data_IF_591274384766
#
_entry.id   IF_591274384766
#
_cell.length_a   1.000
_cell.length_b   1.000
_cell.length_c   1.000
_cell.angle_alpha   90.00
_cell.angle_beta   90.00
_cell.angle_gamma   90.00
#
_symmetry.space_group_name_H-M   'P 1'
#
loop_
_entity.id
_entity.type
_entity.pdbx_description
1 polymer ?
#
# COMPACT_ATOMS: atom_id res chain seq x y z
N UNK A 1 9.62 -45.48 -19.92
CA UNK A 1 9.33 -44.81 -18.89
C UNK A 1 9.86 -43.35 -17.95
N UNK A 2 10.91 -43.46 -17.96
CA UNK A 2 11.43 -42.39 -16.95
C UNK A 2 11.05 -40.71 -18.04
N UNK A 3 11.05 -41.14 -19.51
CA UNK A 3 10.37 -39.49 -20.23
C UNK A 3 9.14 -39.46 -19.94
N UNK A 4 8.36 -40.14 -20.01
CA UNK A 4 7.18 -40.27 -19.80
C UNK A 4 6.25 -39.22 -18.83
N UNK A 5 7.17 -39.70 -17.64
CA UNK A 5 7.35 -39.40 -16.15
C UNK A 5 8.00 -37.76 -16.28
N UNK A 6 9.03 -37.41 -16.73
CA UNK A 6 8.91 -35.79 -16.71
C UNK A 6 8.17 -34.87 -17.65
N UNK A 7 7.79 -35.72 -18.79
CA UNK A 7 6.47 -35.04 -19.62
C UNK A 7 5.19 -34.81 -19.20
N UNK A 8 4.66 -35.54 -17.81
CA UNK A 8 3.61 -35.59 -17.00
C UNK A 8 3.88 -34.32 -16.04
N UNK A 9 4.74 -34.37 -15.44
CA UNK A 9 5.38 -33.47 -14.22
C UNK A 9 5.47 -32.18 -15.04
N UNK A 10 5.87 -31.95 -16.36
CA UNK A 10 6.30 -30.57 -17.02
C UNK A 10 4.64 -30.04 -17.77
N UNK A 11 3.86 -31.06 -17.94
CA UNK A 11 2.51 -30.39 -18.41
C UNK A 11 1.90 -29.94 -17.04
N UNK A 12 1.92 -30.84 -15.73
CA UNK A 12 1.31 -29.99 -14.17
C UNK A 12 2.09 -28.62 -14.28
N UNK A 13 3.06 -28.48 -14.32
CA UNK A 13 3.61 -27.30 -14.05
C UNK A 13 2.91 -26.40 -15.02
N UNK A 14 3.20 -26.58 -16.17
CA UNK A 14 2.38 -25.95 -17.48
C UNK A 14 0.87 -25.74 -16.69
N UNK A 15 0.32 -26.18 -16.75
CA UNK A 15 -1.39 -26.31 -16.48
C UNK A 15 -1.50 -25.90 -14.98
N UNK A 16 -0.88 -25.89 -13.91
CA UNK A 16 -0.91 -25.10 -12.83
C UNK A 16 -0.48 -23.45 -13.07
N UNK A 17 0.73 -23.26 -13.69
CA UNK A 17 0.73 -22.01 -14.58
C UNK A 17 -0.21 -21.21 -15.00
N UNK A 18 -1.06 -21.67 -16.04
CA UNK A 18 -2.33 -21.22 -17.09
C UNK A 18 -3.03 -21.36 -15.88
N UNK A 19 -3.71 -21.98 -14.56
CA UNK A 19 -4.74 -22.25 -14.05
C UNK A 19 -4.35 -20.54 -12.78
N UNK A 20 -3.20 -20.39 -12.29
CA UNK A 20 -2.70 -19.38 -11.74
C UNK A 20 -3.29 -18.44 -12.65
N UNK A 21 -2.88 -17.81 -13.43
CA UNK A 21 -2.24 -16.66 -14.30
C UNK A 21 -3.95 -16.47 -14.71
N UNK A 22 -5.38 -17.37 -14.79
CA UNK A 22 -6.31 -16.96 -15.14
C UNK A 22 -6.87 -17.04 -13.64
N UNK A 23 -6.14 -17.31 -12.52
CA UNK A 23 -7.27 -17.10 -11.00
C UNK A 23 -6.56 -15.99 -10.45
N UNK A 24 -5.33 -15.38 -10.28
CA UNK A 24 -5.14 -13.96 -9.92
C UNK A 24 -5.90 -12.82 -10.36
N UNK A 25 -6.42 -12.56 -11.31
CA UNK A 25 -6.81 -10.91 -11.83
C UNK A 25 -8.81 -11.39 -10.99
N UNK A 26 -9.27 -12.47 -10.98
CA UNK A 26 -10.17 -12.57 -9.44
C UNK A 26 -9.77 -13.01 -8.07
N UNK A 27 -8.69 -12.68 -8.13
CA UNK A 27 -8.39 -12.67 -6.27
C UNK A 27 -8.73 -11.57 -5.43
N UNK A 28 -9.66 -11.03 -6.13
CA UNK A 28 -10.45 -9.77 -5.36
C UNK A 28 -11.03 -10.11 -3.46
N UNK A 29 -11.45 -11.63 -3.67
CA UNK A 29 -12.01 -11.91 -2.69
C UNK A 29 -10.81 -12.54 -1.10
N UNK A 30 -9.95 -12.54 -1.39
CA UNK A 30 -8.78 -13.04 -0.54
C UNK A 30 -7.92 -11.94 -0.29
N UNK A 31 -7.72 -10.84 -1.22
CA UNK A 31 -6.69 -9.86 -1.22
C UNK A 31 -7.20 -8.66 -0.67
N UNK A 32 -7.60 -8.53 0.44
CA UNK A 32 -8.31 -7.34 1.10
C UNK A 32 -7.36 -6.30 1.32
N UNK A 33 -6.39 -6.35 1.84
CA UNK A 33 -5.52 -5.68 2.55
C UNK A 33 -5.31 -4.14 1.44
N UNK A 34 -5.07 -4.65 0.24
CA UNK A 34 -4.32 -3.96 -1.34
C UNK A 34 -5.97 -3.05 -1.24
N UNK A 35 -6.95 -3.29 -0.86
CA UNK A 35 -7.87 -2.65 -1.04
C UNK A 35 -8.20 -1.06 -0.83
N UNK A 36 -7.77 -0.10 -1.32
CA UNK A 36 -7.85 1.40 -0.67
C UNK A 36 -8.95 1.75 -1.02
N UNK A 37 -9.30 2.51 -2.53
CA UNK A 37 -10.50 2.81 -3.21
C UNK A 37 -10.95 1.55 -4.22
N UNK A 38 -10.15 0.41 -4.68
CA UNK A 38 -10.66 -0.29 -5.33
C UNK A 38 -10.30 -1.77 -4.91
N UNK A 39 -10.74 -2.77 -5.84
CA UNK A 39 -11.14 -3.91 -4.68
C UNK A 39 -9.47 -4.62 -6.07
N UNK A 40 -9.27 -5.34 -4.95
CA UNK A 40 -8.28 -6.39 -5.64
C UNK A 40 -6.53 -5.80 -5.24
N UNK A 41 -5.39 -7.01 -5.67
CA UNK A 41 -4.25 -6.49 -5.38
C UNK A 41 -3.80 -5.58 -7.03
N UNK A 42 -3.18 -5.22 -6.14
CA UNK A 42 -2.29 -3.78 -7.33
C UNK A 42 -1.47 -4.58 -8.08
N UNK A 43 -1.62 -4.88 -9.65
CA UNK A 43 -0.42 -5.42 -10.20
C UNK A 43 -1.40 -6.54 -11.01
N UNK A 44 -2.21 -7.15 -10.58
CA UNK A 44 -2.74 -8.97 -10.89
C UNK A 44 -4.33 -8.67 -10.70
N UNK A 45 -5.01 -7.66 -10.44
CA UNK A 45 -6.40 -7.35 -10.75
C UNK A 45 -6.99 -6.78 -12.33
N UNK A 46 -7.43 -7.42 -12.95
CA UNK A 46 -8.39 -7.01 -14.22
C UNK A 46 -8.65 -6.08 -14.79
N UNK A 47 -9.31 -4.75 -13.48
CA UNK A 47 -9.43 -3.67 -13.55
C UNK A 47 -8.72 -2.10 -12.54
N UNK A 48 -7.34 -3.09 -12.68
CA UNK A 48 -6.37 -2.29 -12.22
C UNK A 48 -5.77 -1.30 -13.48
N UNK A 49 -6.33 -1.36 -14.35
CA UNK A 49 -5.44 -0.25 -15.48
C UNK A 49 -6.67 0.48 -15.91
N UNK A 50 -8.09 0.36 -15.54
CA UNK A 50 -9.19 0.87 -14.80
C UNK A 50 -8.94 2.55 -14.70
N UNK A 51 -7.86 2.15 -13.79
CA UNK A 51 -7.79 3.38 -12.30
C UNK A 51 -6.88 4.01 -12.47
N UNK A 52 -7.21 5.69 -13.01
CA UNK A 52 -6.47 6.72 -12.83
C UNK A 52 -6.11 7.40 -11.78
N UNK A 53 -4.89 7.79 -10.93
CA UNK A 53 -4.52 7.78 -9.74
C UNK A 53 -4.14 8.75 -9.68
N UNK A 54 -4.55 10.54 -9.23
CA UNK A 54 -3.67 11.96 -9.41
C UNK A 54 -3.05 12.15 -7.72
N UNK A 55 -2.25 12.28 -7.21
CA UNK A 55 -2.12 12.82 -6.12
C UNK A 55 -2.55 14.78 -5.92
N UNK A 56 -3.10 15.23 -5.32
CA UNK A 56 -3.54 16.28 -5.12
C UNK A 56 -2.57 17.09 -4.20
N UNK A 57 -2.16 16.47 -3.06
CA UNK A 57 -1.66 17.10 -1.62
C UNK A 57 -1.17 16.15 -1.00
N UNK A 58 0.20 15.91 -0.76
CA UNK A 58 0.78 14.88 0.39
C UNK A 58 1.42 15.66 1.29
N UNK A 59 1.33 15.20 2.24
CA UNK A 59 1.93 15.92 3.69
C UNK A 59 2.93 14.72 4.52
N UNK A 60 3.79 15.02 5.05
CA UNK A 60 4.36 13.89 5.75
C UNK A 60 5.12 14.83 6.98
N UNK A 61 4.62 14.45 8.62
CA UNK A 61 4.55 14.61 9.70
C UNK A 61 5.50 13.62 10.79
N UNK A 62 6.56 13.95 10.86
CA UNK A 62 7.53 13.35 11.65
C UNK A 62 7.16 13.92 13.32
N UNK A 63 6.86 13.14 14.53
CA UNK A 63 6.82 13.54 15.50
C UNK A 63 7.51 13.11 16.28
N UNK A 64 8.34 13.98 17.20
CA UNK A 64 9.28 13.44 18.21
C UNK A 64 8.83 13.25 19.77
N UNK A 65 8.18 12.39 20.31
CA UNK A 65 8.08 12.27 21.39
C UNK A 65 8.82 12.46 22.63
N UNK A 66 10.62 12.79 22.68
CA UNK A 66 11.03 13.10 23.52
C UNK A 66 11.24 14.34 23.50
N UNK A 67 10.99 15.06 22.16
CA UNK A 67 11.11 16.79 22.26
C UNK A 67 9.79 17.62 22.28
N UNK A 68 8.62 16.76 21.92
CA UNK A 68 7.43 17.00 21.33
C UNK A 68 7.28 18.10 20.08
N UNK A 69 8.20 17.75 19.23
CA UNK A 69 8.53 18.65 17.90
C UNK A 69 7.77 17.78 17.25
N UNK A 70 6.97 18.13 15.97
CA UNK A 70 6.53 17.80 14.91
C UNK A 70 8.00 18.24 13.85
N UNK A 71 8.18 17.22 13.01
CA UNK A 71 8.57 17.83 11.65
C UNK A 71 7.71 17.60 10.37
N UNK A 72 8.31 18.47 9.48
CA UNK A 72 7.94 18.09 8.30
C UNK A 72 8.50 17.32 7.31
N UNK A 73 8.61 16.43 7.00
CA UNK A 73 9.75 15.68 5.82
C UNK A 73 9.19 15.73 4.51
N UNK A 74 10.18 15.80 3.74
CA UNK A 74 9.55 15.73 2.27
C UNK A 74 10.48 14.49 2.13
N UNK A 75 9.47 13.74 1.42
CA UNK A 75 9.36 12.39 0.77
C UNK A 75 10.55 12.09 0.21
N UNK A 76 10.84 12.73 -1.09
CA UNK A 76 12.07 12.77 -2.34
C UNK A 76 13.50 12.60 -1.38
N UNK A 77 13.71 12.69 0.21
CA UNK A 77 14.75 12.62 0.87
C UNK A 77 14.89 11.29 1.00
N UNK A 78 13.85 10.30 1.25
CA UNK A 78 13.87 8.89 1.47
C UNK A 78 13.93 8.11 0.18
N UNK A 79 13.20 8.35 -0.97
CA UNK A 79 12.44 7.86 -1.81
C UNK A 79 12.42 8.38 -3.11
N UNK A 80 13.11 7.60 -3.88
CA UNK A 80 12.71 8.61 -5.72
C UNK A 80 11.03 7.95 -6.12
N UNK A 81 10.60 7.15 -5.70
CA UNK A 81 9.59 6.66 -6.41
C UNK A 81 8.69 7.13 -5.36
N UNK A 82 7.15 7.64 -6.43
CA UNK A 82 6.00 8.38 -6.16
C UNK A 82 4.99 7.22 -5.57
N UNK A 83 5.29 5.46 -5.93
CA UNK A 83 4.40 4.80 -5.02
C UNK A 83 4.34 4.42 -3.64
N UNK A 84 5.48 4.92 -2.96
CA UNK A 84 5.35 4.73 -1.50
C UNK A 84 3.93 4.91 -0.88
N UNK A 85 2.85 5.64 -1.28
CA UNK A 85 1.54 6.23 -0.86
C UNK A 85 0.57 5.68 -1.46
N UNK A 86 0.77 5.11 -2.67
CA UNK A 86 -0.35 4.88 -3.67
C UNK A 86 -1.26 3.33 -2.70
N UNK A 87 -0.59 2.39 -1.81
CA UNK A 87 -1.12 1.76 -1.01
C UNK A 87 -0.93 1.85 0.50
N UNK A 88 -1.64 0.81 1.18
CA UNK A 88 -1.34 0.64 2.65
C UNK A 88 0.05 0.28 2.96
N UNK A 89 0.34 -0.94 2.32
CA UNK A 89 1.36 -1.23 2.61
C UNK A 89 2.90 -0.83 2.68
N UNK A 90 2.71 -0.25 1.66
CA UNK A 90 4.08 0.95 0.89
C UNK A 90 4.06 2.35 1.75
N UNK A 91 2.88 2.27 2.28
CA UNK A 91 2.81 3.41 3.36
C UNK A 91 3.59 3.01 5.05
N UNK A 92 3.24 1.72 5.07
CA UNK A 92 3.70 1.29 6.36
C UNK A 92 5.32 0.97 6.65
N UNK A 93 5.75 0.81 5.20
CA UNK A 93 7.08 0.19 4.78
C UNK A 93 7.77 1.48 4.88
N UNK A 94 7.23 2.44 4.47
CA UNK A 94 7.62 3.83 3.81
C UNK A 94 8.24 4.57 5.43
N UNK A 95 7.22 4.46 6.30
CA UNK A 95 7.48 4.99 7.77
C UNK A 95 8.44 4.38 8.42
N UNK A 96 8.47 2.70 8.51
CA UNK A 96 9.73 1.73 8.88
C UNK A 96 11.26 2.61 8.45
N UNK A 97 11.13 2.70 7.10
CA UNK A 97 12.17 3.40 6.54
C UNK A 97 12.32 4.45 6.81
N UNK A 98 11.63 5.52 7.24
CA UNK A 98 11.78 6.86 7.70
C UNK A 98 11.92 6.84 9.40
N UNK A 99 11.49 6.17 9.87
CA UNK A 99 11.91 6.05 11.30
C UNK A 99 13.76 5.25 11.49
N UNK A 100 13.50 4.06 10.88
CA UNK A 100 15.21 3.24 11.05
C UNK A 100 15.90 4.21 10.46
N UNK A 101 15.86 5.75 9.34
CA UNK A 101 16.86 6.10 8.64
C UNK A 101 17.46 7.79 9.83
N UNK A 102 15.78 7.83 11.04
CA UNK A 102 15.75 9.17 11.48
C UNK A 102 16.99 8.75 13.06
N UNK A 103 16.32 7.53 13.18
CA UNK A 103 17.26 6.68 14.77
C UNK A 103 18.56 6.76 14.17
N UNK A 104 19.08 6.04 13.15
CA UNK A 104 20.46 6.29 12.66
C UNK A 104 21.04 7.78 12.56
N UNK A 105 20.54 8.71 11.77
CA UNK A 105 21.37 9.83 11.88
C UNK A 105 20.87 10.43 12.76
N UNK A 106 19.89 10.91 13.72
CA UNK A 106 19.70 11.89 14.48
C UNK A 106 19.46 11.20 16.26
N UNK A 107 19.44 9.80 16.21
CA UNK A 107 19.32 8.96 17.54
C UNK A 107 17.68 9.24 17.84
N UNK A 108 16.55 9.48 17.35
CA UNK A 108 15.66 9.62 17.86
C UNK A 108 14.83 8.22 17.59
N UNK A 109 14.17 7.90 18.68
CA UNK A 109 13.72 7.05 19.12
C UNK A 109 12.43 6.25 18.85
N UNK A 110 11.63 7.71 19.86
CA UNK A 110 10.54 7.56 20.34
C UNK A 110 9.62 8.61 19.31
N UNK A 111 9.31 8.53 18.26
CA UNK A 111 9.01 8.94 16.97
C UNK A 111 7.63 8.11 16.26
N UNK A 112 6.95 9.25 16.15
CA UNK A 112 5.13 9.10 15.62
C UNK A 112 5.49 9.26 13.80
N UNK A 113 4.67 8.92 12.77
CA UNK A 113 4.65 8.93 11.62
C UNK A 113 3.12 9.36 11.07
N UNK A 114 3.17 10.29 10.74
CA UNK A 114 1.51 10.81 10.25
C UNK A 114 1.37 11.43 9.04
N UNK A 115 0.61 11.27 8.30
CA UNK A 115 0.11 10.75 6.56
C UNK A 115 -1.18 11.65 6.38
N UNK A 116 -0.76 12.84 6.26
CA UNK A 116 -2.68 13.41 5.02
C UNK A 116 -2.17 13.16 3.66
N UNK A 117 -2.73 12.62 2.52
CA UNK A 117 -2.75 12.27 1.52
C UNK A 117 -4.36 12.53 0.82
N UNK A 118 -4.20 13.29 -0.01
CA UNK A 118 -5.07 13.51 -1.17
C UNK A 118 -5.29 13.32 -2.18
N UNK A 119 -5.40 11.95 -2.94
CA UNK A 119 -6.04 11.98 -4.05
C UNK A 119 -7.30 12.20 -4.98
N UNK A 120 -7.20 11.79 -6.45
CA UNK A 120 -8.39 11.77 -7.59
C UNK A 120 -8.41 11.09 -7.90
N UNK A 121 -9.43 9.97 -7.87
CA UNK A 121 -9.45 8.92 -8.64
C UNK A 121 -10.26 9.01 -9.82
N UNK A 122 -9.65 8.92 -11.31
CA UNK A 122 -10.34 9.09 -12.58
C UNK A 122 -11.37 10.70 -12.43
N UNK A 123 -11.03 11.47 -11.93
CA UNK A 123 -11.10 12.73 -12.39
C UNK A 123 -12.34 13.46 -11.55
N UNK A 124 -12.50 12.29 -10.75
CA UNK A 124 -13.36 12.98 -9.16
C UNK A 124 -13.11 13.94 -8.23
N UNK A 125 -13.36 14.46 -7.51
CA UNK A 125 -13.73 15.33 -6.42
C UNK A 125 -11.66 14.82 -5.22
N UNK A 126 -11.06 15.06 -5.24
CA UNK A 126 -10.43 14.88 -4.49
C UNK A 126 -10.67 14.27 -2.61
N UNK A 127 -10.63 13.12 -2.43
CA UNK A 127 -10.61 13.13 -0.90
C UNK A 127 -9.38 12.71 0.04
N UNK A 128 -9.40 12.47 0.98
CA UNK A 128 -8.91 12.10 1.89
C UNK A 128 -8.53 10.29 1.43
N UNK A 129 -7.40 9.81 1.84
CA UNK A 129 -6.80 8.26 1.48
C UNK A 129 -6.89 7.83 2.71
N UNK A 130 -6.06 8.29 3.30
CA UNK A 130 -5.97 7.48 4.96
C UNK A 130 -6.02 8.47 5.96
N UNK A 131 -6.15 8.39 7.36
CA UNK A 131 -6.78 9.08 8.17
C UNK A 131 -5.62 9.76 8.93
N UNK A 132 -5.22 11.37 9.06
CA UNK A 132 -3.95 12.23 9.28
C UNK A 132 -3.79 11.87 10.81
N UNK A 133 -5.11 11.55 11.28
CA UNK A 133 -4.65 11.78 13.13
C UNK A 133 -4.24 10.30 13.35
N UNK A 134 -4.03 9.45 12.76
CA UNK A 134 -3.35 8.34 13.29
C UNK A 134 -1.94 8.01 12.80
N UNK A 135 -1.21 7.05 13.86
CA UNK A 135 0.48 6.83 14.02
C UNK A 135 0.48 5.78 13.08
N UNK A 136 0.95 5.49 12.25
CA UNK A 136 0.80 4.24 10.62
C UNK A 136 1.92 3.54 11.50
N UNK A 137 3.16 4.01 12.32
CA UNK A 137 4.35 3.33 12.81
C UNK A 137 3.47 2.28 14.00
N UNK A 138 2.38 2.20 14.54
CA UNK A 138 1.56 1.46 14.88
C UNK A 138 0.69 0.80 14.59
N UNK A 139 0.06 1.15 13.60
CA UNK A 139 -1.05 0.29 12.59
C UNK A 139 -0.42 -0.86 12.34
N UNK A 140 -1.67 -2.42 12.32
CA UNK A 140 -1.38 -3.34 11.63
C UNK A 140 -1.76 -3.31 10.17
N UNK A 141 -1.00 -3.97 8.84
CA UNK A 141 -1.31 -4.24 8.06
C UNK A 141 -0.95 -5.97 7.67
N UNK A 142 -2.18 -6.28 6.78
CA UNK A 142 -1.99 -7.63 6.76
C UNK A 142 -2.64 -7.32 4.85
N UNK A 143 -1.75 -8.79 4.16
CA UNK A 143 -3.00 -8.73 2.78
C UNK A 143 -4.33 -9.56 2.55
N UNK A 144 -4.74 -9.78 4.40
CA UNK A 144 -5.69 -10.48 3.59
C UNK A 144 -7.11 -10.24 4.57
N UNK A 145 -6.75 -8.54 5.47
CA UNK A 145 -7.46 -8.02 6.38
C UNK A 145 -7.62 -6.83 5.49
N UNK A 146 -8.76 -6.37 5.78
CA UNK A 146 -9.45 -4.85 5.17
C UNK A 146 -8.30 -3.73 6.73
N UNK A 147 -8.24 -2.55 5.72
CA UNK A 147 -7.38 -1.56 7.00
C UNK A 147 -8.24 -0.63 6.98
N UNK A 148 -8.18 -0.57 8.80
CA UNK A 148 -8.90 0.28 8.95
C UNK A 148 -8.64 1.68 9.17
N UNK A 149 -7.05 2.05 8.94
CA UNK A 149 -6.90 3.41 8.93
C UNK A 149 -6.94 4.54 7.45
N UNK A 150 -7.56 3.25 6.34
CA UNK A 150 -7.73 3.86 4.94
C UNK A 150 -9.51 4.19 5.04
N UNK A 151 -9.08 5.61 4.43
CA UNK A 151 -10.83 6.26 4.55
C UNK A 151 -11.37 5.60 3.20
N UNK A 152 -12.58 5.47 3.52
CA UNK A 152 -13.37 4.86 2.02
C UNK A 152 -13.78 6.02 1.45
N UNK A 153 -13.77 5.32 0.22
CA UNK A 153 -14.12 6.66 -1.04
C UNK A 153 -15.85 6.87 -0.71
N UNK A 154 -16.30 7.98 -1.40
CA UNK A 154 -17.61 8.82 -0.76
C UNK A 154 -19.03 8.38 -1.21
N UNK A 155 -18.22 7.10 -2.64
CA UNK A 155 -19.31 6.68 -3.32
C UNK A 155 -19.43 4.88 -2.79
N UNK A 156 -18.72 4.53 -2.32
CA UNK A 156 -18.82 2.76 -1.51
C UNK A 156 -19.44 2.63 -0.16
N UNK A 157 -20.07 3.60 0.48
CA UNK A 157 -20.95 3.71 1.66
C UNK A 157 -22.46 3.52 0.99
N UNK A 158 -22.43 3.00 -0.06
CA UNK A 158 -24.01 2.67 0.05
C UNK A 158 -24.57 1.08 -0.42
#
# INVERSE_FOLDING_TARGET
>A
MRQLRKWKITTFFICLHFALQLFLPYSHGITKGYNTWTEGSYGYSWDMMVHNWRPIHIKTVLYDNSTGKAHFLNPEQFTTSTRWYHQADMVVQFAHCVRDRVREEFGMKNVEFYIDVWMSLNGRFAQRMYDPTINILEQPWSPFSGVPWVLPSVNQSQ
#
